data_IF_034616583345
#
_entry.id   IF_034616583345
#
_cell.length_a   1.000
_cell.length_b   1.000
_cell.length_c   1.000
_cell.angle_alpha   90.00
_cell.angle_beta   90.00
_cell.angle_gamma   90.00
#
_symmetry.space_group_name_H-M   'P 1'
#
loop_
_entity.id
_entity.type
_entity.pdbx_description
1 polymer ?
#
# COMPACT_ATOMS: atom_id res chain seq x y z
N UNK A 1 10.35 8.04 -6.24
CA UNK A 1 11.00 7.98 -5.43
C UNK A 1 12.53 7.31 -4.94
N UNK A 2 13.89 8.12 -4.70
CA UNK A 2 14.78 7.63 -4.31
C UNK A 2 14.78 7.16 -2.89
N UNK A 3 15.08 5.62 -2.89
CA UNK A 3 15.05 4.91 -1.41
C UNK A 3 16.43 5.11 -1.02
N UNK A 4 16.80 5.75 0.17
CA UNK A 4 18.05 5.70 1.10
C UNK A 4 18.74 4.12 1.29
N UNK A 5 19.61 4.14 1.10
CA UNK A 5 20.55 2.17 1.29
C UNK A 5 19.86 2.56 3.23
N UNK A 6 19.50 1.03 3.49
CA UNK A 6 18.94 0.91 4.78
C UNK A 6 17.86 0.93 5.37
N UNK A 7 16.59 1.82 4.24
CA UNK A 7 15.65 2.36 4.46
C UNK A 7 14.83 1.03 3.68
N UNK A 8 13.48 0.95 4.01
CA UNK A 8 12.56 -0.39 3.39
C UNK A 8 11.40 0.97 2.39
N UNK A 9 11.56 0.61 1.10
CA UNK A 9 10.94 0.86 0.21
C UNK A 9 9.12 1.05 1.04
N UNK A 10 9.03 1.93 0.97
CA UNK A 10 6.70 2.00 0.86
C UNK A 10 6.68 1.75 -0.31
N UNK A 11 5.46 0.71 -0.67
CA UNK A 11 5.18 0.54 -2.01
C UNK A 11 3.34 0.12 -2.40
N UNK A 12 2.85 0.96 -3.10
CA UNK A 12 1.65 1.11 -3.45
C UNK A 12 1.43 -0.64 -4.50
N UNK A 13 0.84 -1.43 -4.27
CA UNK A 13 0.67 -2.48 -4.45
C UNK A 13 -0.95 -2.76 -5.14
N UNK A 14 -1.12 -3.49 -5.86
CA UNK A 14 -2.25 -3.82 -7.16
C UNK A 14 -2.41 -5.25 -6.77
N UNK A 15 -3.40 -5.98 -6.14
CA UNK A 15 -3.88 -7.16 -6.72
C UNK A 15 -5.83 -7.21 -7.00
N UNK A 16 -5.10 -8.73 -7.62
CA UNK A 16 -6.52 -9.12 -7.67
C UNK A 16 -6.98 -10.05 -6.91
N UNK A 17 -8.21 -9.48 -6.38
CA UNK A 17 -9.18 -10.11 -5.41
C UNK A 17 -10.28 -11.61 -5.79
N UNK A 18 -9.76 -12.40 -6.75
CA UNK A 18 -10.88 -13.18 -7.37
C UNK A 18 -12.22 -12.26 -7.79
N UNK A 19 -13.54 -13.72 -7.62
CA UNK A 19 -14.90 -13.05 -8.40
C UNK A 19 -15.50 -13.32 -7.08
N UNK A 20 -16.35 -12.67 -7.15
CA UNK A 20 -17.50 -12.33 -6.35
C UNK A 20 -18.65 -13.60 -6.58
N UNK A 21 -18.92 -13.42 -7.76
CA UNK A 21 -19.56 -14.27 -8.19
C UNK A 21 -19.29 -15.10 -9.52
N UNK A 22 -19.21 -16.01 -9.97
CA UNK A 22 -18.58 -16.36 -11.37
C UNK A 22 -19.13 -15.24 -12.55
N UNK A 23 -17.27 -14.94 -13.39
CA UNK A 23 -18.09 -14.03 -14.27
C UNK A 23 -18.00 -12.22 -14.10
N UNK A 24 -18.15 -12.23 -11.98
CA UNK A 24 -18.12 -11.01 -11.83
C UNK A 24 -17.05 -10.90 -10.86
N UNK A 25 -15.72 -10.04 -11.29
CA UNK A 25 -15.20 -9.92 -10.57
C UNK A 25 -15.14 -9.08 -9.31
N UNK A 26 -14.32 -9.09 -8.55
CA UNK A 26 -14.20 -7.91 -7.31
C UNK A 26 -13.57 -6.47 -7.85
N UNK A 27 -13.25 -5.60 -7.18
CA UNK A 27 -13.11 -4.40 -7.51
C UNK A 27 -11.38 -4.80 -7.49
N UNK A 28 -10.91 -4.24 -8.40
CA UNK A 28 -8.86 -3.91 -7.63
C UNK A 28 -8.90 -3.88 -6.83
N UNK A 29 -7.75 -4.49 -5.80
CA UNK A 29 -7.45 -4.06 -4.60
C UNK A 29 -5.96 -3.40 -4.38
N UNK A 30 -6.33 -1.97 -3.68
CA UNK A 30 -4.79 -1.37 -3.56
C UNK A 30 -4.25 -1.43 -2.17
N UNK A 31 -3.08 -1.90 -1.82
CA UNK A 31 -3.02 -1.70 -0.49
C UNK A 31 -1.50 -0.97 -0.67
N UNK A 32 -1.30 -0.45 0.86
CA UNK A 32 0.79 -0.25 1.27
C UNK A 32 1.27 -1.69 1.68
N UNK A 33 2.33 -1.43 0.82
CA UNK A 33 3.33 -2.73 1.36
C UNK A 33 4.73 -2.42 2.09
N UNK A 34 5.41 -2.85 3.04
CA UNK A 34 6.88 -2.43 2.74
C UNK A 34 7.77 -4.05 3.51
N UNK A 35 8.71 -4.28 2.96
CA UNK A 35 9.25 -5.00 3.23
C UNK A 35 10.36 -4.59 4.38
N UNK A 36 10.19 -5.35 5.64
CA UNK A 36 10.97 -5.13 6.66
C UNK A 36 12.26 -5.94 6.69
N UNK A 37 12.07 -7.27 6.53
CA UNK A 37 12.90 -8.76 6.22
C UNK A 37 13.33 -9.64 5.42
N UNK A 38 14.63 -10.26 5.05
CA UNK A 38 14.14 -11.14 4.29
C UNK A 38 14.65 -12.43 4.63
N UNK A 39 13.79 -13.59 4.32
CA UNK A 39 12.63 -13.77 3.46
C UNK A 39 11.86 -13.97 4.69
N UNK A 40 9.85 -13.92 4.41
CA UNK A 40 9.38 -12.74 5.01
C UNK A 40 8.04 -13.01 5.80
N UNK A 41 7.52 -12.50 6.68
CA UNK A 41 5.88 -12.69 6.78
C UNK A 41 4.86 -12.38 5.89
N UNK A 42 3.98 -12.73 5.86
CA UNK A 42 2.79 -12.59 4.72
C UNK A 42 2.16 -11.46 4.20
N UNK A 43 1.14 -11.46 3.60
CA UNK A 43 0.24 -9.75 3.77
C UNK A 43 -0.57 -10.56 3.07
N UNK A 44 -1.95 -10.34 4.17
CA UNK A 44 -2.87 -10.83 3.84
C UNK A 44 -3.89 -9.30 3.85
N UNK A 45 -3.84 -8.54 2.49
CA UNK A 45 -5.43 -7.22 2.81
C UNK A 45 -6.56 -7.99 3.04
N UNK A 46 -7.30 -8.02 4.39
CA UNK A 46 -8.54 -8.69 4.77
C UNK A 46 -9.45 -8.34 3.57
N UNK A 47 -9.94 -9.86 2.70
CA UNK A 47 -10.76 -8.97 1.88
C UNK A 47 -12.39 -8.16 1.70
N UNK A 48 -12.86 -8.92 3.25
CA UNK A 48 -14.03 -7.97 3.73
C UNK A 48 -13.95 -6.68 4.65
N UNK A 49 -12.22 -5.96 5.18
CA UNK A 49 -12.06 -5.04 5.21
C UNK A 49 -10.68 -4.30 5.25
N UNK A 50 -10.84 -2.54 4.35
CA UNK A 50 -10.15 -2.00 3.69
C UNK A 50 -9.71 -1.78 5.13
N UNK A 51 -8.73 -2.39 5.35
CA UNK A 51 -7.31 -2.40 6.72
C UNK A 51 -6.09 -2.61 6.46
N UNK A 52 -5.33 -2.12 7.26
CA UNK A 52 -4.11 -2.44 7.25
C UNK A 52 -3.41 -3.44 7.79
N UNK A 53 -3.10 -4.80 7.63
CA UNK A 53 -2.30 -5.95 7.92
C UNK A 53 -1.20 -5.75 8.57
N UNK A 54 -0.98 -5.68 9.58
CA UNK A 54 0.90 -5.82 9.99
C UNK A 54 1.12 -7.21 10.13
N UNK A 55 1.59 -8.13 9.58
CA UNK A 55 2.48 -9.49 9.73
C UNK A 55 3.72 -9.23 10.28
N UNK A 56 4.16 -9.98 11.52
CA UNK A 56 4.97 -9.77 12.02
C UNK A 56 5.55 -11.67 12.11
N UNK A 57 6.96 -12.23 11.58
CA UNK A 57 6.66 -13.58 12.11
C UNK A 57 6.23 -14.99 10.87
N UNK A 58 6.22 -14.58 10.27
CA UNK A 58 5.58 -15.59 8.81
C UNK A 58 6.27 -15.95 8.42
N UNK A 59 6.54 -16.70 7.16
CA UNK A 59 7.50 -17.10 6.06
C UNK A 59 6.62 -16.96 4.50
N UNK A 60 7.00 -16.58 3.71
CA UNK A 60 6.17 -15.79 2.62
C UNK A 60 6.69 -17.30 1.20
N UNK A 61 6.00 -17.52 1.05
CA UNK A 61 5.49 -18.11 -0.58
C UNK A 61 5.45 -17.49 -1.49
N UNK A 62 6.16 -17.65 -2.61
CA UNK A 62 5.29 -17.10 -3.90
C UNK A 62 3.98 -17.51 -4.56
N UNK A 63 3.39 -18.74 -4.23
CA UNK A 63 2.20 -18.86 -4.24
C UNK A 63 0.93 -18.32 -3.16
N UNK A 64 1.64 -17.04 -2.26
CA UNK A 64 0.20 -16.04 -1.77
C UNK A 64 0.49 -15.13 -2.68
N UNK A 65 1.10 -14.54 -3.74
CA UNK A 65 1.20 -13.81 -4.88
C UNK A 65 0.33 -13.67 -5.99
N UNK A 66 0.00 -15.47 -6.60
CA UNK A 66 -1.05 -15.28 -7.87
C UNK A 66 -1.01 -13.94 -8.32
N UNK A 67 -2.02 -13.17 -7.36
CA UNK A 67 -2.94 -11.84 -7.61
C UNK A 67 -2.33 -10.55 -7.65
N UNK A 68 -0.80 -10.45 -7.39
CA UNK A 68 -0.04 -9.29 -7.59
C UNK A 68 -0.10 -8.81 -8.97
N UNK A 69 -0.24 -8.10 -9.00
CA UNK A 69 -0.38 -6.86 -10.51
C UNK A 69 0.63 -6.33 -10.65
N UNK A 70 1.61 -5.25 -9.49
CA UNK A 70 2.48 -4.64 -10.08
C UNK A 70 2.37 -3.73 -8.75
N UNK A 71 3.30 -2.92 -8.99
CA UNK A 71 4.06 -2.03 -7.50
C UNK A 71 4.32 -0.16 -7.94
N UNK A 72 4.22 0.49 -7.50
CA UNK A 72 4.54 1.69 -7.38
C UNK A 72 5.51 2.14 -6.41
N UNK A 73 6.67 2.97 -6.11
CA UNK A 73 7.10 2.85 -4.70
C UNK A 73 6.52 4.14 -4.56
N UNK A 74 6.02 4.69 -3.29
CA UNK A 74 5.38 5.63 -3.19
C UNK A 74 6.27 6.94 -2.01
N UNK A 75 6.87 6.08 -1.51
CA UNK A 75 8.01 6.40 -0.67
C UNK A 75 9.07 5.41 0.54
N UNK A 76 9.54 5.59 1.95
CA UNK A 76 10.40 4.87 2.21
C UNK A 76 10.89 5.53 3.76
N UNK A 77 10.61 4.12 4.44
CA UNK A 77 10.66 4.02 6.01
C UNK A 77 12.01 3.83 6.26
N UNK A 78 12.59 4.40 7.23
CA UNK A 78 13.48 4.05 8.16
C UNK A 78 13.36 2.92 9.45
N UNK A 79 14.41 1.94 9.18
CA UNK A 79 13.70 0.74 10.51
C UNK A 79 13.19 1.46 12.18
N UNK A 80 13.82 2.59 12.16
CA UNK A 80 13.12 2.63 13.55
C UNK A 80 12.45 3.85 14.09
N UNK A 81 12.16 4.02 12.86
CA UNK A 81 10.82 4.61 12.48
C UNK A 81 9.79 3.55 12.02
N UNK A 82 9.63 2.50 11.79
CA UNK A 82 8.63 1.74 11.46
C UNK A 82 6.69 1.66 12.54
N UNK A 83 7.40 1.29 13.41
CA UNK A 83 6.44 1.27 15.02
C UNK A 83 5.59 2.35 14.71
N UNK A 84 6.46 3.80 14.83
CA UNK A 84 5.93 5.43 14.77
C UNK A 84 4.87 5.05 13.43
N UNK A 85 5.25 4.78 12.09
CA UNK A 85 4.74 4.79 10.96
C UNK A 85 3.10 4.11 11.23
N UNK A 86 3.41 2.90 11.31
CA UNK A 86 2.12 1.84 11.91
C UNK A 86 1.31 2.31 12.63
N UNK A 87 1.56 3.05 13.38
CA UNK A 87 0.55 3.79 14.42
C UNK A 87 -0.21 5.17 13.86
N UNK A 88 0.54 5.55 12.73
CA UNK A 88 0.09 6.71 12.16
C UNK A 88 -1.24 6.66 11.04
N UNK A 89 -1.14 5.23 10.32
CA UNK A 89 -1.63 4.28 9.21
C UNK A 89 -2.61 3.79 9.91
N UNK A 90 -2.23 3.07 10.91
CA UNK A 90 -3.75 2.51 11.83
C UNK A 90 -4.69 2.63 12.30
N UNK A 91 -4.08 4.44 12.41
CA UNK A 91 -4.96 6.12 13.04
C UNK A 91 -6.25 6.24 11.79
N UNK A 92 -5.98 5.37 10.67
CA UNK A 92 -6.43 6.31 9.40
C UNK A 92 -8.20 5.61 9.14
N UNK A 93 -8.93 6.55 9.03
CA UNK A 93 -10.26 5.80 9.26
C UNK A 93 -10.88 5.40 8.22
N UNK A 94 -11.37 4.20 8.20
CA UNK A 94 -11.81 3.78 6.58
C UNK A 94 -13.23 3.76 7.30
N UNK A 95 -13.96 3.97 5.85
CA UNK A 95 -15.62 3.75 5.56
C UNK A 95 -16.28 3.60 4.79
N UNK A 96 -16.49 1.80 5.13
CA UNK A 96 -17.42 0.95 4.72
C UNK A 96 -18.51 1.02 3.99
N UNK A 97 -19.16 2.17 4.82
CA UNK A 97 -21.14 2.17 4.45
C UNK A 97 -21.04 3.57 3.49
N UNK A 98 -19.82 3.80 2.65
CA UNK A 98 -19.89 5.36 1.96
C UNK A 98 -19.68 4.40 0.80
N UNK A 99 -20.76 4.94 -0.15
CA UNK A 99 -21.08 4.29 -1.80
C UNK A 99 -19.53 5.13 -2.90
N UNK A 100 -19.17 6.29 -2.55
CA UNK A 100 -18.36 7.16 -2.82
C UNK A 100 -16.84 6.50 -2.56
N UNK A 101 -16.63 5.78 -1.25
CA UNK A 101 -15.40 5.50 -1.14
C UNK A 101 -14.75 3.96 -1.41
N UNK A 102 -13.80 3.97 -2.01
CA UNK A 102 -13.28 2.57 -2.50
C UNK A 102 -11.78 2.67 -2.13
N UNK A 103 -11.29 1.53 -2.75
CA UNK A 103 -9.60 1.06 -2.32
C UNK A 103 -8.99 1.92 -2.40
N UNK A 104 -8.97 2.81 -3.48
CA UNK A 104 -8.37 3.81 -3.68
C UNK A 104 -7.90 5.26 -2.36
N UNK A 105 -9.39 5.37 -1.73
CA UNK A 105 -9.27 6.40 -1.14
C UNK A 105 -8.62 6.52 0.33
N UNK A 106 -8.78 5.06 0.81
CA UNK A 106 -8.32 4.70 1.81
C UNK A 106 -6.64 4.63 2.28
N UNK A 107 -5.87 4.26 0.64
CA UNK A 107 -4.56 4.45 -0.05
C UNK A 107 -4.18 5.84 0.27
N UNK A 108 -4.72 6.42 -0.29
CA UNK A 108 -4.37 8.02 -0.30
C UNK A 108 -4.53 8.58 1.18
N UNK A 109 -5.44 8.39 1.69
CA UNK A 109 -5.45 8.95 2.99
C UNK A 109 -4.68 8.80 3.92
N UNK A 110 -4.15 7.54 4.11
CA UNK A 110 -2.99 6.48 4.50
C UNK A 110 -1.59 7.47 4.16
N UNK A 111 -1.47 8.00 2.92
CA UNK A 111 -0.11 8.79 2.52
C UNK A 111 -0.34 10.13 3.01
N UNK A 112 -2.01 10.33 3.22
CA UNK A 112 -1.92 12.38 3.26
C UNK A 112 -1.17 12.28 4.69
N UNK A 113 -2.11 11.23 5.73
CA UNK A 113 -1.73 11.11 7.63
C UNK A 113 -0.36 10.58 7.48
N UNK A 114 0.57 10.50 6.63
CA UNK A 114 1.70 10.08 6.86
C UNK A 114 2.68 11.01 6.34
N UNK A 115 1.98 12.13 5.12
CA UNK A 115 2.98 13.11 4.68
C UNK A 115 2.45 14.18 5.79
N UNK A 116 1.67 14.09 6.43
CA UNK A 116 1.59 15.35 7.55
C UNK A 116 2.49 15.02 8.54
N UNK A 117 2.34 13.86 9.49
CA UNK A 117 2.90 13.57 10.20
C UNK A 117 4.66 13.75 9.86
N UNK A 118 5.05 13.67 8.92
CA UNK A 118 6.52 13.42 8.57
C UNK A 118 6.84 15.13 8.44
N UNK A 119 5.94 15.86 8.01
CA UNK A 119 5.92 17.61 8.20
C UNK A 119 5.96 18.13 9.44
N UNK A 120 5.31 17.32 10.30
CA UNK A 120 5.03 18.17 11.62
C UNK A 120 6.48 17.70 12.43
N UNK A 121 7.19 16.52 12.02
CA UNK A 121 8.11 15.71 12.71
C UNK A 121 9.32 16.97 12.27
N UNK A 122 9.47 17.88 11.29
CA UNK A 122 10.82 18.58 11.45
C UNK A 122 11.64 17.82 10.55
N UNK A 123 12.03 17.57 9.34
CA UNK A 123 13.36 17.36 8.99
C UNK A 123 14.11 16.21 9.16
N UNK A 124 14.38 15.63 10.14
CA UNK A 124 14.91 14.36 10.68
C UNK A 124 13.80 13.04 10.19
N UNK A 125 14.29 12.82 8.81
CA UNK A 125 13.74 11.92 8.06
C UNK A 125 13.29 10.53 8.45
N UNK A 126 12.99 10.56 9.46
CA UNK A 126 12.41 9.12 10.05
C UNK A 126 11.69 8.07 8.93
N UNK A 127 11.25 8.94 7.82
CA UNK A 127 10.17 8.66 6.63
C UNK A 127 10.47 9.31 5.68
N UNK A 128 10.04 9.03 4.59
CA UNK A 128 9.17 10.12 3.47
C UNK A 128 8.38 9.55 2.72
N UNK A 129 7.24 10.59 2.51
CA UNK A 129 6.06 10.20 1.53
C UNK A 129 6.03 11.18 0.00
N UNK A 130 6.41 10.74 -0.76
CA UNK A 130 6.41 11.32 -2.26
C UNK A 130 4.48 12.09 -2.10
N UNK A 131 4.56 13.57 -2.52
CA UNK A 131 3.60 14.35 -2.35
C UNK A 131 2.79 14.01 -3.45
N UNK A 132 1.36 13.18 -2.85
CA UNK A 132 0.56 12.95 -4.17
C UNK A 132 -0.82 13.75 -3.72
N UNK A 133 -1.29 14.03 -5.14
CA UNK A 133 -2.45 14.42 -5.29
C UNK A 133 -3.29 13.30 -5.42
N UNK A 134 -4.48 13.70 -5.18
CA UNK A 134 -5.38 11.77 -5.36
C UNK A 134 -5.49 11.74 -6.82
N UNK A 135 -5.57 12.82 -7.63
CA UNK A 135 -5.91 12.45 -9.23
C UNK A 135 -4.24 12.13 -9.55
N UNK A 136 -3.53 12.30 -9.19
CA UNK A 136 -1.68 11.77 -9.18
C UNK A 136 -1.64 10.77 -9.24
N UNK A 137 -1.68 10.69 -7.79
CA UNK A 137 -1.98 8.92 -7.65
C UNK A 137 -3.07 8.32 -8.41
N UNK A 138 -4.42 8.20 -8.31
CA UNK A 138 -5.49 7.98 -9.43
C UNK A 138 -4.48 7.16 -10.45
N UNK A 139 -3.76 8.14 -11.69
CA UNK A 139 -2.98 8.18 -12.40
C UNK A 139 -2.42 7.01 -12.72
N UNK A 140 -1.62 7.22 -11.69
CA UNK A 140 -0.17 6.18 -11.24
C UNK A 140 -0.68 4.75 -11.22
N UNK A 141 -2.19 4.66 -10.38
CA UNK A 141 -2.85 3.44 -10.35
C UNK A 141 -3.22 3.10 -11.86
N UNK A 142 -3.86 3.94 -12.24
CA UNK A 142 -4.40 3.65 -13.65
C UNK A 142 -3.02 3.02 -14.92
N UNK A 143 -1.85 3.43 -14.84
CA UNK A 143 -0.95 3.08 -15.68
C UNK A 143 -0.48 1.75 -14.93
N UNK A 144 -0.11 1.77 -13.77
CA UNK A 144 -0.18 0.41 -12.99
C UNK A 144 -0.72 -1.12 -13.80
N UNK A 145 -2.53 -0.49 -13.88
CA UNK A 145 -3.42 -1.89 -14.37
C UNK A 145 -3.05 -1.51 -16.05
N UNK A 146 -2.92 -0.81 -16.52
CA UNK A 146 -2.68 -0.79 -18.28
C UNK A 146 -1.54 -1.31 -18.27
N UNK A 147 -0.06 -1.37 -17.85
CA UNK A 147 0.78 -1.65 -18.17
C UNK A 147 0.75 -3.73 -17.32
N UNK A 148 -0.23 -4.22 -17.08
CA UNK A 148 -0.69 -5.18 -16.17
C UNK A 148 -1.23 -6.09 -17.26
N UNK A 149 -2.04 -5.64 -17.76
CA UNK A 149 -3.30 -5.41 -18.61
C UNK A 149 -2.31 -5.88 -20.16
N UNK A 150 -1.39 -5.30 -20.58
CA UNK A 150 -0.44 -5.89 -21.64
C UNK A 150 0.24 -6.38 -21.72
N UNK A 151 0.77 -7.29 -20.33
CA UNK A 151 1.71 -8.08 -19.78
C UNK A 151 3.26 -7.33 -20.35
N UNK A 152 3.22 -5.76 -19.88
CA UNK A 152 4.67 -5.25 -19.24
C UNK A 152 4.87 -5.30 -18.17
N UNK A 153 4.45 -5.63 -17.08
CA UNK A 153 4.85 -6.44 -15.81
C UNK A 153 4.22 -7.72 -15.58
#
# INVERSE_FOLDING_TARGET
>A
VQVPPGCYPLELVQFWRNEYKHGQPFPLHWALFMRTAPPPPPLVGAPDTFTAQFLATVAFSPEMLPDWRGTLVVGWVHPAAVRAFERVARGVRVWRQRPEWRCQEWVFEVLCALGEEERKRKAQADWRIEGWTFPGLQRQMGKLLDAWENGDI
#
